data_IF_468621235726
#
_entry.id   IF_468621235726
#
_cell.length_a   1.000
_cell.length_b   1.000
_cell.length_c   1.000
_cell.angle_alpha   90.00
_cell.angle_beta   90.00
_cell.angle_gamma   90.00
#
_symmetry.space_group_name_H-M   'P 1'
#
loop_
_entity.id
_entity.type
_entity.pdbx_description
1 polymer ?
#
# COMPACT_ATOMS: atom_id res chain seq x y z
N UNK A 1 5.50 -3.24 10.50
CA UNK A 1 4.49 -4.03 9.44
C UNK A 1 3.13 -3.46 10.32
N UNK A 2 1.85 -2.95 9.92
CA UNK A 2 0.49 -2.13 10.41
C UNK A 2 -0.32 -3.50 9.37
N UNK A 3 -1.60 -2.82 10.00
CA UNK A 3 -2.78 -3.81 9.39
C UNK A 3 -4.09 -2.99 8.98
N UNK A 4 -4.50 -2.59 7.77
CA UNK A 4 -6.00 -1.99 8.32
C UNK A 4 -6.91 -3.03 7.72
N UNK A 5 -8.28 -2.91 8.01
CA UNK A 5 -9.42 -3.55 7.28
C UNK A 5 -10.24 -3.17 6.27
N UNK A 6 -10.75 -3.63 5.56
CA UNK A 6 -11.59 -3.32 4.60
C UNK A 6 -13.06 -3.93 4.43
N UNK A 7 -13.84 -3.41 3.77
CA UNK A 7 -15.46 -3.70 3.80
C UNK A 7 -15.37 -4.50 2.55
N UNK A 8 -15.61 -5.88 2.75
CA UNK A 8 -16.20 -6.64 1.11
C UNK A 8 -17.62 -6.00 0.57
N UNK A 9 -17.41 -6.47 -1.00
CA UNK A 9 -16.41 -7.09 -1.41
C UNK A 9 -15.32 -6.07 -1.54
N UNK A 10 -14.00 -6.11 -2.39
CA UNK A 10 -12.94 -5.45 -2.71
C UNK A 10 -11.86 -6.22 -3.53
N UNK A 11 -12.11 -5.97 -4.57
CA UNK A 11 -11.68 -6.24 -5.98
C UNK A 11 -10.57 -5.90 -6.07
N UNK A 12 -9.51 -6.57 -5.79
CA UNK A 12 -8.34 -5.99 -5.44
C UNK A 12 -7.16 -6.74 -6.95
N UNK A 13 -8.01 -7.90 -7.63
CA UNK A 13 -7.10 -8.15 -9.31
C UNK A 13 -7.43 -7.46 -10.19
N UNK A 14 -8.92 -6.37 -10.20
CA UNK A 14 -9.01 -5.49 -11.07
C UNK A 14 -7.96 -4.16 -10.45
N UNK A 15 -8.21 -3.72 -9.02
CA UNK A 15 -7.27 -2.57 -8.41
C UNK A 15 -5.93 -2.77 -9.05
N UNK A 16 -5.55 -3.99 -8.68
CA UNK A 16 -3.51 -4.23 -8.81
C UNK A 16 -3.40 -4.23 -10.41
N UNK A 17 -4.45 -4.44 -11.12
CA UNK A 17 -4.49 -4.38 -13.12
C UNK A 17 -4.64 -2.80 -13.25
N UNK A 18 -5.33 -2.14 -12.60
CA UNK A 18 -5.77 -0.82 -12.71
C UNK A 18 -4.21 -0.13 -12.32
N UNK A 19 -3.91 -0.08 -11.37
CA UNK A 19 -2.54 0.14 -10.91
C UNK A 19 -0.96 -0.09 -11.88
N UNK A 20 -0.99 -1.61 -12.14
CA UNK A 20 0.09 -2.05 -13.26
C UNK A 20 -0.22 -1.59 -14.21
N UNK A 21 -1.37 -0.96 -14.82
CA UNK A 21 -1.52 -0.37 -16.21
C UNK A 21 -0.71 1.36 -15.90
N UNK A 22 -0.59 1.61 -15.22
CA UNK A 22 -0.25 2.85 -14.85
C UNK A 22 0.99 3.03 -13.72
N UNK A 23 1.55 2.25 -14.11
CA UNK A 23 2.76 1.89 -12.73
C UNK A 23 3.94 2.85 -13.43
N UNK A 24 4.53 3.54 -12.85
CA UNK A 24 6.04 4.23 -13.58
C UNK A 24 7.04 3.27 -12.94
N UNK A 25 8.11 3.08 -14.10
CA UNK A 25 8.96 2.28 -13.64
C UNK A 25 10.37 3.15 -12.96
N UNK A 26 10.65 2.03 -12.18
CA UNK A 26 11.45 2.31 -11.03
C UNK A 26 10.85 3.20 -9.87
N UNK A 27 9.84 3.98 -9.54
CA UNK A 27 8.89 4.04 -8.94
C UNK A 27 8.33 2.80 -8.25
N UNK A 28 7.01 2.52 -9.40
CA UNK A 28 6.10 1.32 -8.71
C UNK A 28 6.54 -0.03 -8.80
N UNK A 29 5.98 -1.27 -8.35
CA UNK A 29 6.28 -2.45 -8.59
C UNK A 29 4.91 -2.78 -8.35
N UNK A 30 4.17 -3.18 -9.50
CA UNK A 30 2.97 -3.93 -9.13
C UNK A 30 3.10 -5.56 -9.45
N UNK A 31 2.74 -6.24 -8.21
CA UNK A 31 2.64 -7.63 -8.59
C UNK A 31 1.30 -8.27 -8.36
N UNK A 32 0.98 -9.46 -8.74
CA UNK A 32 -0.60 -9.85 -8.47
C UNK A 32 -0.84 -10.11 -6.99
N UNK A 33 0.09 -10.25 -5.75
CA UNK A 33 -0.42 -10.48 -4.61
C UNK A 33 -0.57 -8.97 -4.17
N UNK A 34 0.89 -8.34 -4.54
CA UNK A 34 1.05 -6.64 -3.85
C UNK A 34 1.48 -5.67 -4.51
N UNK A 35 1.05 -4.81 -4.19
CA UNK A 35 1.82 -3.19 -4.89
C UNK A 35 3.02 -2.73 -3.75
N UNK A 36 3.73 -2.25 -4.41
CA UNK A 36 5.23 -1.26 -3.91
C UNK A 36 5.31 0.11 -4.34
N UNK A 37 5.65 0.89 -3.57
CA UNK A 37 6.32 2.17 -4.55
C UNK A 37 7.00 3.04 -3.34
N UNK A 38 7.92 3.74 -4.04
CA UNK A 38 9.43 4.86 -3.84
C UNK A 38 8.05 5.66 -2.90
N UNK A 39 8.26 6.43 -1.69
CA UNK A 39 7.33 7.09 -1.21
C UNK A 39 7.80 8.11 -0.49
N UNK A 40 8.02 9.69 -0.30
CA UNK A 40 8.51 10.54 0.14
C UNK A 40 7.22 11.63 0.87
N UNK A 41 7.44 11.97 2.19
CA UNK A 41 6.98 12.77 2.73
C UNK A 41 7.66 13.39 4.28
N UNK A 42 7.43 15.01 2.76
CA UNK A 42 9.03 15.84 3.73
C UNK A 42 10.23 15.71 3.80
N UNK A 43 11.09 15.22 4.56
CA UNK A 43 12.68 15.06 4.61
C UNK A 43 12.72 13.20 4.78
N UNK A 44 11.36 12.50 5.31
CA UNK A 44 11.47 10.94 5.20
C UNK A 44 11.23 10.52 3.56
N UNK A 45 12.14 9.39 3.01
CA UNK A 45 11.94 8.49 1.96
C UNK A 45 12.23 6.94 2.22
N UNK A 46 11.72 6.35 1.59
CA UNK A 46 11.49 4.73 1.95
C UNK A 46 10.35 3.96 0.21
N UNK A 47 9.99 2.95 1.21
CA UNK A 47 9.21 1.95 0.46
C UNK A 47 8.10 1.60 1.17
N UNK A 48 6.75 2.01 0.41
CA UNK A 48 5.53 1.59 1.38
C UNK A 48 5.50 0.06 0.65
N UNK A 49 4.81 -0.67 1.09
CA UNK A 49 4.39 -2.27 0.60
C UNK A 49 3.05 -2.56 0.69
N UNK A 50 1.79 -2.81 -0.04
CA UNK A 50 0.57 -2.63 0.41
C UNK A 50 0.31 -4.30 -0.01
N UNK A 51 0.01 -5.06 0.92
CA UNK A 51 -0.06 -6.67 0.73
C UNK A 51 -1.46 -7.46 1.32
N UNK A 52 -2.75 -7.66 0.46
CA UNK A 52 -3.94 -7.97 0.66
C UNK A 52 -3.91 -9.21 1.30
N UNK A 53 -4.54 -9.10 2.85
CA UNK A 53 -5.08 -10.73 2.64
C UNK A 53 -6.36 -10.65 2.38
N UNK A 54 -7.02 -11.27 1.28
CA UNK A 54 -8.27 -11.46 1.12
C UNK A 54 -9.05 -12.35 1.81
N UNK A 55 -8.31 -13.27 2.45
CA UNK A 55 -9.16 -14.15 3.50
C UNK A 55 -10.19 -13.49 4.75
N UNK A 56 -9.00 -12.65 5.19
CA UNK A 56 -9.03 -11.58 6.58
C UNK A 56 -9.70 -10.53 6.20
N UNK A 57 -10.24 -9.81 5.11
CA UNK A 57 -10.26 -8.76 4.69
C UNK A 57 -9.49 -7.44 5.08
N UNK A 58 -8.21 -7.88 5.34
CA UNK A 58 -7.20 -7.21 6.03
C UNK A 58 -6.31 -6.74 4.81
N UNK A 59 -5.59 -5.47 4.72
CA UNK A 59 -4.90 -4.79 4.12
C UNK A 59 -3.25 -5.35 5.05
N UNK A 60 -2.14 -5.66 4.99
CA UNK A 60 -0.82 -5.69 5.36
C UNK A 60 0.17 -4.40 5.16
N UNK A 61 0.25 -3.73 5.67
CA UNK A 61 1.32 -2.42 4.82
C UNK A 61 2.87 -2.29 5.76
N UNK A 62 3.96 -2.71 5.06
CA UNK A 62 5.14 -2.80 5.30
C UNK A 62 5.86 -1.19 5.29
N UNK A 63 6.73 -0.59 5.70
CA UNK A 63 7.11 0.55 5.70
C UNK A 63 8.46 0.34 5.99
N UNK A 64 9.46 0.81 4.91
CA UNK A 64 10.90 0.57 5.22
C UNK A 64 11.39 1.64 6.27
N UNK A 65 12.07 0.94 7.08
CA UNK A 65 13.17 2.13 8.18
C UNK A 65 13.33 3.80 7.83
N UNK A 66 13.37 4.33 6.72
CA UNK A 66 12.83 5.56 6.58
C UNK A 66 11.73 6.12 6.28
N UNK A 67 11.06 5.47 6.47
CA UNK A 67 9.21 5.89 6.93
C UNK A 67 8.97 6.05 7.99
N UNK A 68 9.40 4.82 9.34
CA UNK A 68 8.86 4.72 10.30
C UNK A 68 8.70 5.92 11.09
N UNK A 69 8.91 7.61 11.11
CA UNK A 69 8.83 8.46 11.79
C UNK A 69 7.73 8.92 11.45
N UNK A 70 7.06 8.58 10.31
CA UNK A 70 5.98 9.53 9.91
C UNK A 70 4.57 8.36 9.45
N UNK A 71 5.03 7.22 9.98
CA UNK A 71 3.98 6.15 9.37
C UNK A 71 2.75 6.48 10.10
N UNK A 72 2.27 6.88 11.03
CA UNK A 72 0.91 7.38 11.92
C UNK A 72 0.18 8.20 10.41
N UNK A 73 1.20 9.43 9.48
CA UNK A 73 0.28 9.96 8.83
C UNK A 73 0.15 8.98 7.60
N UNK A 74 1.06 8.01 7.09
CA UNK A 74 0.98 7.29 5.84
C UNK A 74 -0.11 6.20 6.31
N UNK A 75 -0.08 5.73 7.10
CA UNK A 75 -1.20 4.47 7.65
C UNK A 75 -2.13 5.10 7.55
N UNK A 76 -2.94 6.60 8.20
CA UNK A 76 -3.89 7.14 8.28
C UNK A 76 -4.40 7.64 6.84
N UNK A 77 -3.36 8.07 5.78
CA UNK A 77 -3.99 8.20 4.86
C UNK A 77 -4.50 7.22 3.38
N UNK A 78 -3.63 6.04 4.03
CA UNK A 78 -4.27 4.75 2.95
C UNK A 78 -5.48 4.13 3.60
N UNK A 79 -5.85 3.76 5.24
CA UNK A 79 -6.93 3.78 5.52
C UNK A 79 -8.38 4.46 5.26
N UNK A 80 -7.85 6.03 4.72
CA UNK A 80 -9.06 6.75 4.36
C UNK A 80 -9.12 6.37 2.97
N UNK A 81 -8.81 5.74 2.01
CA UNK A 81 -8.79 5.17 0.72
C UNK A 81 -9.17 3.79 0.84
N UNK A 82 -9.65 3.26 1.84
CA UNK A 82 -9.81 1.94 2.34
C UNK A 82 -11.52 2.08 2.61
N UNK A 83 -11.95 3.01 3.00
CA UNK A 83 -13.65 3.34 3.59
C UNK A 83 -14.50 3.96 2.30
#
# INVERSE_FOLDING_TARGET
MYTLNWQPPYDWSWMLGFLAARAVNGVETVADDYYARSLAVGEYRGVVTAIPDIARHTLHINLSAGLEPVAEVEINGINSELT
#
